data_IF_495287012985
#
_entry.id   IF_495287012985
#
_cell.length_a   1.000
_cell.length_b   1.000
_cell.length_c   1.000
_cell.angle_alpha   90.00
_cell.angle_beta   90.00
_cell.angle_gamma   90.00
#
_symmetry.space_group_name_H-M   'P 1'
#
loop_
_entity.id
_entity.type
_entity.pdbx_description
1 polymer ?
#
# COMPACT_ATOMS: atom_id res chain seq x y z
N UNK A 1 20.09 2.66 17.86
CA UNK A 1 19.34 3.71 16.82
C UNK A 1 17.94 3.55 16.62
N UNK A 2 16.98 2.78 16.54
CA UNK A 2 15.81 2.69 16.17
C UNK A 2 15.26 2.95 17.49
N UNK A 3 15.76 2.77 18.45
CA UNK A 3 14.87 3.06 19.90
C UNK A 3 14.43 4.24 20.40
N UNK A 4 15.84 5.12 19.75
CA UNK A 4 15.74 6.60 20.49
C UNK A 4 14.32 7.34 19.61
N UNK A 5 14.68 7.18 17.92
CA UNK A 5 14.03 7.26 17.24
C UNK A 5 12.65 7.68 17.54
N UNK A 6 12.23 5.94 18.06
CA UNK A 6 10.69 5.41 18.56
C UNK A 6 10.41 6.20 19.57
N UNK A 7 11.16 6.95 20.58
CA UNK A 7 11.08 7.98 21.65
C UNK A 7 10.28 9.10 21.04
N UNK A 8 11.67 9.36 20.42
CA UNK A 8 10.97 11.04 19.51
C UNK A 8 10.01 11.41 19.03
N UNK A 9 9.52 9.88 18.33
CA UNK A 9 8.19 9.61 17.67
C UNK A 9 7.10 9.83 18.36
N UNK A 10 7.22 9.08 19.42
CA UNK A 10 6.47 9.08 20.53
C UNK A 10 6.47 10.39 21.08
N UNK A 11 7.00 11.12 21.77
CA UNK A 11 6.86 12.35 22.24
C UNK A 11 6.65 13.76 21.08
N UNK A 12 6.77 13.51 19.97
CA UNK A 12 6.07 14.18 18.79
C UNK A 12 4.73 13.79 18.52
N UNK A 13 4.40 13.10 19.19
CA UNK A 13 3.06 12.01 18.75
C UNK A 13 2.22 12.83 19.84
N UNK A 14 2.39 12.33 20.85
CA UNK A 14 1.70 13.24 22.17
C UNK A 14 1.66 14.08 22.64
N UNK A 15 2.01 15.08 21.81
CA UNK A 15 2.35 17.05 21.70
C UNK A 15 1.22 17.16 20.57
N UNK A 16 1.02 16.39 19.30
CA UNK A 16 -0.13 16.86 18.22
C UNK A 16 -1.54 16.81 18.31
N UNK A 17 -2.05 17.42 18.06
CA UNK A 17 -3.33 17.74 18.11
C UNK A 17 -3.93 17.36 16.57
N UNK A 18 -3.31 18.26 16.13
CA UNK A 18 -4.03 17.87 14.53
C UNK A 18 -2.57 17.49 13.23
N UNK A 19 -3.24 16.15 13.24
CA UNK A 19 -1.85 15.37 12.51
C UNK A 19 -2.87 14.86 10.93
N UNK A 20 -1.40 15.39 9.84
CA UNK A 20 -1.43 15.37 8.87
C UNK A 20 -0.61 13.90 8.72
N UNK A 21 -1.29 13.28 7.42
CA UNK A 21 -0.85 11.80 7.31
C UNK A 21 -1.04 12.01 5.49
N UNK A 22 0.02 11.27 5.07
CA UNK A 22 0.34 11.20 4.04
C UNK A 22 0.89 9.81 3.35
N UNK A 23 0.71 9.41 2.12
CA UNK A 23 1.93 8.24 1.30
C UNK A 23 2.25 8.21 -0.19
N UNK A 24 2.21 7.76 -0.58
CA UNK A 24 2.57 8.12 -2.51
C UNK A 24 1.87 7.65 -3.32
N UNK A 25 1.91 8.34 -4.25
CA UNK A 25 0.78 8.50 -5.29
C UNK A 25 1.53 7.25 -5.70
N UNK A 26 -0.03 6.65 -6.53
CA UNK A 26 -1.01 5.20 -7.15
C UNK A 26 -0.20 4.30 -5.32
N UNK A 27 -0.95 4.43 -4.25
CA UNK A 27 -1.22 3.73 -3.26
C UNK A 27 -1.52 2.11 -3.51
N UNK A 28 -0.62 1.48 -3.20
CA UNK A 28 -0.76 -0.16 -3.04
C UNK A 28 -1.70 -0.46 -1.88
N UNK A 29 -1.61 -1.80 -1.41
CA UNK A 29 -2.18 -2.03 0.10
C UNK A 29 -1.32 -1.48 1.16
N UNK A 30 0.02 -1.68 1.34
CA UNK A 30 0.57 -0.95 2.35
C UNK A 30 0.58 0.40 2.61
N UNK A 31 0.42 1.01 1.67
CA UNK A 31 0.35 2.20 1.33
C UNK A 31 -1.16 3.33 2.26
N UNK A 32 -2.36 2.16 1.69
CA UNK A 32 -3.45 2.83 2.26
C UNK A 32 -3.20 1.99 3.40
N UNK A 33 -3.17 0.77 3.99
CA UNK A 33 -3.08 0.17 5.06
C UNK A 33 -2.36 0.40 6.96
N UNK A 34 -1.04 1.19 6.47
CA UNK A 34 -0.47 2.24 6.97
C UNK A 34 -0.68 3.27 7.16
N UNK A 35 -1.36 4.26 6.37
CA UNK A 35 -2.32 5.01 6.55
C UNK A 35 -3.84 5.45 7.22
N UNK A 36 -4.51 4.33 7.18
CA UNK A 36 -5.24 4.30 7.59
C UNK A 36 -5.08 3.80 9.22
N UNK A 37 -4.19 2.42 9.36
CA UNK A 37 -3.49 2.30 10.49
C UNK A 37 -3.55 3.36 11.42
N UNK A 38 -2.29 3.93 11.59
CA UNK A 38 -1.84 4.71 11.76
C UNK A 38 -2.61 6.13 12.40
N UNK A 39 -3.69 6.63 11.10
CA UNK A 39 -4.77 7.45 11.37
C UNK A 39 -6.14 7.13 12.26
N UNK A 40 -6.59 6.02 12.18
CA UNK A 40 -7.00 5.49 12.68
C UNK A 40 -6.86 4.99 14.51
N UNK A 41 -5.72 4.88 14.73
CA UNK A 41 -5.11 5.12 15.75
C UNK A 41 -5.06 6.20 16.61
N UNK A 42 -4.71 6.91 15.83
CA UNK A 42 -4.60 8.59 16.57
C UNK A 42 -6.32 9.18 16.13
N UNK A 43 -6.77 8.99 15.77
CA UNK A 43 -8.21 9.44 16.18
C UNK A 43 -9.12 8.85 17.20
N UNK A 44 -8.94 7.35 17.70
CA UNK A 44 -9.63 6.72 18.90
C UNK A 44 -8.55 7.55 20.27
N UNK A 45 -7.04 7.72 19.68
CA UNK A 45 -6.56 8.78 20.85
C UNK A 45 -7.19 10.34 20.96
N UNK A 46 -8.05 10.57 20.28
CA UNK A 46 -9.07 11.93 20.18
C UNK A 46 -8.28 12.93 19.86
N UNK A 47 -7.04 12.56 19.19
CA UNK A 47 -6.41 13.56 17.77
C UNK A 47 -7.40 14.09 16.39
N UNK A 48 -7.40 15.08 15.87
CA UNK A 48 -7.65 15.74 14.84
C UNK A 48 -6.92 14.80 13.75
N UNK A 49 -7.08 14.00 12.80
CA UNK A 49 -6.47 13.52 11.94
C UNK A 49 -7.24 13.97 10.45
N UNK A 50 -6.07 14.48 9.47
CA UNK A 50 -6.76 14.14 7.97
C UNK A 50 -5.58 13.71 7.55
N UNK A 51 -6.07 12.36 6.94
CA UNK A 51 -5.39 11.47 6.06
C UNK A 51 -5.82 11.65 4.25
N UNK A 52 -4.53 11.78 3.61
CA UNK A 52 -4.27 11.92 2.02
C UNK A 52 -4.06 11.48 1.29
N UNK A 53 -4.13 10.53 0.58
CA UNK A 53 -4.04 10.24 -0.54
C UNK A 53 -4.55 10.75 -1.77
N UNK A 54 -3.82 11.30 -2.46
CA UNK A 54 -3.36 11.91 -3.94
C UNK A 54 -4.36 11.66 -4.88
N UNK A 55 -4.11 10.11 -5.22
CA UNK A 55 -5.15 9.13 -6.29
C UNK A 55 -6.46 8.48 -5.36
N UNK A 56 -6.35 8.74 -4.29
CA UNK A 56 -7.25 8.36 -3.41
C UNK A 56 -7.28 6.93 -3.25
N UNK A 57 -8.13 6.39 -2.47
CA UNK A 57 -8.09 5.00 -1.99
C UNK A 57 -8.39 3.77 -3.50
N UNK A 58 -8.01 3.14 -4.06
CA UNK A 58 -8.11 2.21 -4.60
C UNK A 58 -9.45 1.10 -4.39
N UNK A 59 -10.32 0.76 -5.44
CA UNK A 59 -11.46 0.20 -5.00
C UNK A 59 -11.25 -1.21 -4.45
N UNK A 60 -10.18 -2.02 -4.45
CA UNK A 60 -10.36 -3.13 -3.53
C UNK A 60 -10.10 -2.91 -2.40
N UNK A 61 -9.67 -1.49 -1.44
CA UNK A 61 -9.33 -1.01 -0.35
C UNK A 61 -10.34 -0.43 0.56
N UNK A 62 -11.69 -0.01 -0.73
CA UNK A 62 -12.83 0.57 0.04
C UNK A 62 -13.27 -0.01 1.08
N UNK A 63 -13.31 -1.09 1.42
CA UNK A 63 -13.95 -1.54 2.34
C UNK A 63 -13.71 -1.82 3.71
N UNK A 64 -12.27 -0.95 3.67
CA UNK A 64 -11.62 -0.80 4.87
C UNK A 64 -11.81 0.62 5.79
N UNK A 65 -12.39 -0.07 7.10
CA UNK A 65 -13.30 1.99 7.97
C UNK A 65 -12.32 2.98 7.74
N UNK A 66 -12.93 3.71 7.53
CA UNK A 66 -12.27 4.95 7.23
C UNK A 66 -11.63 5.49 5.94
N UNK A 67 -11.35 5.02 4.86
CA UNK A 67 -11.19 4.91 3.52
C UNK A 67 -12.30 6.04 3.07
N UNK A 68 -13.49 6.01 3.57
CA UNK A 68 -14.16 7.02 3.11
C UNK A 68 -14.01 8.31 3.32
N UNK A 69 -13.15 8.29 4.49
CA UNK A 69 -12.63 9.51 5.10
C UNK A 69 -10.92 9.96 4.27
N UNK A 70 -10.47 9.53 3.73
CA UNK A 70 -9.49 9.98 3.20
C UNK A 70 -9.76 11.02 1.75
N UNK A 71 -9.06 11.98 2.04
CA UNK A 71 -9.13 13.11 1.36
C UNK A 71 -7.87 13.23 0.14
N UNK A 72 -8.06 13.25 -1.33
CA UNK A 72 -7.05 13.27 -1.85
C UNK A 72 -6.52 14.92 -1.78
N UNK A 73 -6.29 15.76 -0.90
CA UNK A 73 -6.00 17.13 -1.12
C UNK A 73 -6.10 17.17 0.67
N UNK A 74 -4.68 17.95 0.67
CA UNK A 74 -4.38 18.60 2.25
C UNK A 74 -4.89 19.83 2.28
N UNK A 75 -5.59 19.79 3.36
CA UNK A 75 -5.73 21.08 4.06
C UNK A 75 -5.20 21.33 4.80
N UNK A 76 -4.89 23.13 5.40
CA UNK A 76 -3.93 23.61 6.71
C UNK A 76 -4.74 23.24 8.00
N UNK A 77 -3.61 23.79 8.89
CA UNK A 77 -4.50 24.01 10.08
C UNK A 77 -3.74 22.34 10.72
N UNK A 78 -2.72 21.86 10.40
CA UNK A 78 -2.05 20.87 10.54
C UNK A 78 -0.78 21.06 11.95
N UNK A 79 -0.28 20.46 12.81
CA UNK A 79 0.56 20.68 13.72
C UNK A 79 1.72 19.70 13.75
N UNK A 80 1.59 18.91 12.94
CA UNK A 80 2.22 17.56 12.68
C UNK A 80 2.40 17.42 11.49
N UNK A 81 3.17 17.07 10.55
CA UNK A 81 3.08 15.96 9.18
C UNK A 81 3.64 14.69 9.29
N UNK A 82 3.06 13.68 8.63
CA UNK A 82 3.79 12.23 9.00
C UNK A 82 3.33 11.34 6.94
N UNK A 83 4.78 11.47 6.83
CA UNK A 83 4.61 9.95 5.76
C UNK A 83 4.72 8.81 6.22
N UNK A 84 3.77 8.36 5.38
CA UNK A 84 4.22 6.72 5.66
C UNK A 84 4.13 5.99 4.45
N UNK A 85 5.23 4.64 4.11
CA UNK A 85 5.29 3.59 3.02
C UNK A 85 5.76 5.19 1.99
N UNK A 86 6.95 5.72 2.19
CA UNK A 86 7.07 6.92 1.04
C UNK A 86 8.64 6.97 1.11
N UNK A 87 9.18 6.26 0.32
CA UNK A 87 10.80 6.58 -0.08
C UNK A 87 11.20 7.85 -0.76
N UNK A 88 10.63 8.69 -1.33
CA UNK A 88 11.28 9.22 -1.68
C UNK A 88 9.82 10.77 -1.75
N UNK A 89 10.08 11.92 -1.01
CA UNK A 89 9.17 13.00 -0.83
C UNK A 89 8.27 13.38 -1.73
N UNK A 90 8.83 13.85 -3.19
CA UNK A 90 7.93 13.76 -4.81
C UNK A 90 6.96 12.62 -4.57
N UNK A 91 6.66 11.39 -4.16
CA UNK A 91 6.12 11.00 -4.51
C UNK A 91 4.93 10.80 -3.25
N UNK A 92 4.95 11.95 -2.61
CA UNK A 92 3.74 11.97 -1.89
C UNK A 92 2.87 13.11 -2.57
N UNK A 93 3.61 13.57 -4.24
CA UNK A 93 2.25 13.79 -5.32
C UNK A 93 1.95 15.74 -5.02
N UNK A 94 1.96 16.02 -6.38
CA UNK A 94 1.78 17.15 -6.56
C UNK A 94 1.00 18.55 -5.40
N UNK A 95 0.17 18.27 -4.68
CA UNK A 95 -0.20 18.80 -3.60
C UNK A 95 0.78 19.22 -2.38
N UNK A 96 1.73 18.25 -2.42
CA UNK A 96 2.82 18.41 -1.23
C UNK A 96 3.86 18.99 -1.47
N UNK A 97 4.28 19.29 -3.22
CA UNK A 97 5.58 19.63 -3.24
C UNK A 97 6.29 21.20 -2.92
N UNK A 98 5.22 22.16 -2.47
CA UNK A 98 5.82 23.26 -1.62
C UNK A 98 5.55 22.76 -0.09
N UNK A 99 5.21 21.87 0.43
CA UNK A 99 5.68 21.83 1.69
C UNK A 99 6.94 21.62 2.70
N UNK A 100 6.92 21.85 3.64
CA UNK A 100 7.71 21.54 4.10
C UNK A 100 8.55 19.91 4.59
N UNK A 101 9.40 19.33 4.30
CA UNK A 101 9.63 17.88 4.75
C UNK A 101 8.92 17.81 6.38
N UNK A 102 8.16 16.75 6.23
CA UNK A 102 7.39 15.97 7.33
C UNK A 102 8.48 15.73 8.75
N UNK A 103 7.73 15.77 9.74
CA UNK A 103 8.26 15.81 11.05
C UNK A 103 8.68 14.54 10.98
N UNK A 104 7.62 13.54 10.69
CA UNK A 104 8.06 12.10 10.92
C UNK A 104 8.10 11.55 9.41
N UNK A 105 9.33 10.87 9.10
CA UNK A 105 8.65 9.67 7.86
C UNK A 105 9.24 7.97 8.86
N UNK A 106 7.71 7.61 8.58
CA UNK A 106 7.92 6.19 8.65
C UNK A 106 7.63 4.83 6.99
N UNK A 107 8.76 4.25 7.56
CA UNK A 107 8.56 3.51 6.32
C UNK A 107 9.42 2.22 6.05
N UNK A 108 9.92 1.48 4.81
CA UNK A 108 10.34 0.18 4.94
C UNK A 108 11.35 -0.11 3.83
N UNK A 109 11.42 0.91 3.01
CA UNK A 109 11.82 0.94 2.00
C UNK A 109 13.33 0.69 1.76
N UNK A 110 14.57 -0.01 1.14
CA UNK A 110 15.76 0.12 1.65
C UNK A 110 16.53 1.25 0.63
N UNK A 111 15.64 2.31 -0.24
CA UNK A 111 15.83 3.25 -1.20
C UNK A 111 14.99 4.41 -0.20
N UNK A 112 14.79 4.31 0.50
CA UNK A 112 14.21 5.40 1.65
C UNK A 112 15.66 6.68 1.75
N UNK A 113 15.04 7.93 1.12
CA UNK A 113 16.02 8.97 1.02
C UNK A 113 16.40 9.69 3.04
N UNK A 114 15.44 9.37 3.52
CA UNK A 114 15.43 9.86 4.75
C UNK A 114 15.07 11.33 4.93
N UNK A 115 13.53 11.75 4.16
CA UNK A 115 13.24 13.03 4.30
C UNK A 115 13.09 13.81 5.14
N UNK A 116 12.31 13.27 6.05
CA UNK A 116 11.76 13.35 7.09
C UNK A 116 12.68 14.22 8.48
N UNK A 117 11.96 14.71 9.22
CA UNK A 117 12.95 15.58 10.41
C UNK A 117 13.06 13.93 11.16
N UNK A 118 12.51 13.31 11.75
CA UNK A 118 12.51 11.97 12.32
C UNK A 118 12.12 10.44 11.56
N UNK A 119 12.79 10.28 10.96
CA UNK A 119 13.10 9.21 10.01
C UNK A 119 13.16 7.82 10.88
N UNK A 120 12.08 7.06 11.05
CA UNK A 120 11.69 5.80 11.15
C UNK A 120 11.92 4.72 9.95
N UNK A 121 13.03 3.96 9.50
CA UNK A 121 13.26 3.50 8.21
C UNK A 121 13.83 1.97 8.62
N UNK A 122 12.78 0.57 8.58
CA UNK A 122 13.50 -0.70 8.85
C UNK A 122 13.12 -1.78 7.97
N UNK A 123 13.99 -1.50 7.21
CA UNK A 123 14.27 -1.96 6.08
C UNK A 123 14.56 -3.34 5.96
N UNK A 124 14.09 -4.27 6.99
CA UNK A 124 14.24 -5.70 7.21
C UNK A 124 12.88 -6.08 7.54
N UNK A 125 11.73 -5.22 7.97
CA UNK A 125 10.66 -5.10 8.02
C UNK A 125 9.87 -5.79 6.54
N UNK A 126 8.77 -6.73 6.59
CA UNK A 126 7.99 -6.87 5.73
C UNK A 126 6.72 -5.84 4.81
N UNK A 127 6.84 -5.06 5.69
CA UNK A 127 5.93 -3.94 5.05
C UNK A 127 6.01 -2.83 6.24
N UNK A 128 5.55 -1.44 5.79
CA UNK A 128 5.32 -0.14 6.63
C UNK A 128 4.49 -0.66 7.56
N UNK A 129 3.38 -1.35 7.30
CA UNK A 129 1.92 -1.64 8.36
C UNK A 129 2.69 -2.59 9.48
N UNK A 130 3.97 -3.55 8.99
CA UNK A 130 4.88 -4.16 10.24
C UNK A 130 5.27 -3.17 11.23
N UNK A 131 6.02 -2.38 11.02
CA UNK A 131 6.60 -1.36 11.72
C UNK A 131 5.64 -0.87 12.85
N UNK A 132 4.50 -0.02 11.85
CA UNK A 132 2.87 0.15 12.83
C UNK A 132 2.75 -0.76 13.91
N UNK A 133 2.28 -1.95 13.23
CA UNK A 133 1.92 -3.02 14.58
C UNK A 133 2.99 -3.39 15.42
N UNK A 134 4.25 -2.93 15.42
CA UNK A 134 5.26 -3.15 16.09
C UNK A 134 4.67 -1.92 17.55
N UNK A 135 4.71 -0.54 17.27
CA UNK A 135 5.15 0.51 17.64
C UNK A 135 4.04 1.05 18.12
N UNK A 136 3.08 0.73 17.87
CA UNK A 136 1.80 1.66 18.02
C UNK A 136 1.84 1.49 19.58
N UNK A 137 1.53 0.11 20.00
CA UNK A 137 1.55 -0.26 21.34
C UNK A 137 2.53 0.86 22.05
N UNK A 138 3.75 0.67 21.81
CA UNK A 138 4.69 1.31 22.34
C UNK A 138 4.73 2.82 22.54
N UNK A 139 4.23 3.80 21.29
CA UNK A 139 3.78 4.87 21.27
C UNK A 139 2.89 5.35 22.84
N UNK A 140 1.79 4.20 22.95
CA UNK A 140 0.63 4.50 23.80
C UNK A 140 -0.87 4.05 23.29
N UNK A 141 -0.56 4.04 21.80
CA UNK A 141 -2.37 3.63 20.85
C UNK A 141 -2.26 2.52 20.43
N UNK A 142 -3.65 2.23 20.57
CA UNK A 142 -4.36 0.91 20.61
C UNK A 142 -4.63 0.65 19.15
N UNK A 143 -4.78 -0.67 19.21
CA UNK A 143 -5.02 -1.79 17.63
C UNK A 143 -6.04 -2.00 18.26
N UNK A 144 -7.08 -1.23 17.37
CA UNK A 144 -8.43 -1.66 17.43
C UNK A 144 -8.80 -2.71 16.06
N UNK A 145 -10.09 -3.14 16.09
CA UNK A 145 -10.15 -4.02 15.16
C UNK A 145 -10.07 -3.34 13.72
N UNK A 146 -10.59 -2.42 13.65
CA UNK A 146 -10.35 -1.61 12.37
C UNK A 146 -9.36 -1.10 12.08
N UNK A 147 -8.27 -0.76 12.88
CA UNK A 147 -6.81 -0.62 13.26
C UNK A 147 -6.23 -2.06 12.25
N UNK A 148 -6.47 -2.69 12.89
CA UNK A 148 -6.16 -4.02 13.03
C UNK A 148 -6.04 -4.58 11.07
N UNK A 149 -7.23 -4.25 10.86
CA UNK A 149 -7.52 -4.73 9.82
C UNK A 149 -6.87 -3.82 8.54
N UNK A 150 -6.49 -2.76 8.96
CA UNK A 150 -5.94 -2.14 7.61
C UNK A 150 -4.63 -2.26 7.80
N UNK A 151 -3.85 -2.36 9.24
CA UNK A 151 -2.41 -2.88 9.27
C UNK A 151 -2.35 -4.13 8.44
N UNK A 152 -3.36 -5.04 8.94
CA UNK A 152 -3.93 -6.54 8.00
C UNK A 152 -3.11 -6.79 6.49
N UNK A 153 -3.99 -5.58 6.19
CA UNK A 153 -3.94 -5.63 4.78
C UNK A 153 -3.16 -5.04 4.38
N UNK A 154 -2.26 -4.38 4.68
CA UNK A 154 -0.79 -3.53 4.21
C UNK A 154 0.14 -4.90 4.33
N UNK A 155 0.49 -5.62 5.42
CA UNK A 155 1.33 -6.72 5.69
C UNK A 155 1.08 -7.95 4.67
N UNK A 156 -0.17 -8.01 4.43
CA UNK A 156 -0.52 -9.22 3.28
C UNK A 156 -0.68 -9.04 1.69
N UNK A 157 -0.68 -7.30 1.81
CA UNK A 157 -0.40 -7.14 0.25
C UNK A 157 0.94 -6.65 -0.05
N UNK A 158 1.43 -6.53 0.47
CA UNK A 158 3.04 -5.99 0.31
C UNK A 158 4.01 -7.56 -0.15
N UNK A 159 3.37 -8.91 1.06
CA UNK A 159 4.24 -9.52 1.28
C UNK A 159 3.35 -10.84 0.12
N UNK A 160 2.94 -10.02 -1.01
CA UNK A 160 2.03 -10.67 -2.18
C UNK A 160 0.96 -12.09 -1.42
N UNK A 161 0.90 -11.84 -0.17
CA UNK A 161 -0.15 -12.70 0.93
C UNK A 161 1.18 -13.87 1.31
N UNK A 162 1.99 -13.35 1.78
CA UNK A 162 3.48 -14.42 2.38
C UNK A 162 4.10 -15.21 1.30
N UNK A 163 4.27 -14.97 0.32
CA UNK A 163 5.01 -15.59 -1.24
C UNK A 163 5.95 -14.34 -1.42
N UNK A 164 6.41 -13.67 -1.18
CA UNK A 164 7.79 -12.71 -1.20
C UNK A 164 8.84 -13.43 -0.45
N UNK A 165 10.30 -13.43 -0.72
CA UNK A 165 11.03 -13.98 -0.01
C UNK A 165 11.96 -13.11 1.11
N UNK A 166 11.31 -12.12 1.94
CA UNK A 166 11.45 -11.48 2.75
C UNK A 166 10.54 -11.79 4.07
N UNK A 167 9.24 -12.58 3.75
CA UNK A 167 8.54 -13.29 4.55
C UNK A 167 8.82 -13.99 5.96
N UNK A 168 8.92 -13.37 7.12
CA UNK A 168 9.48 -14.05 7.97
C UNK A 168 8.60 -14.55 8.77
N UNK A 169 9.53 -14.87 10.26
CA UNK A 169 8.13 -15.47 11.24
C UNK A 169 8.01 -14.73 12.31
N UNK A 170 8.61 -13.41 12.48
CA UNK A 170 7.58 -12.23 12.90
C UNK A 170 6.94 -11.91 12.21
N UNK A 171 6.62 -11.93 11.39
CA UNK A 171 5.45 -10.96 10.50
C UNK A 171 4.59 -12.04 10.35
N UNK A 172 4.65 -13.17 10.67
CA UNK A 172 3.14 -13.88 11.07
C UNK A 172 2.71 -14.12 12.27
N UNK A 173 3.45 -13.67 13.75
CA UNK A 173 3.26 -13.48 14.43
C UNK A 173 2.56 -12.22 14.66
N UNK A 174 2.56 -10.95 14.18
CA UNK A 174 2.29 -9.83 14.14
C UNK A 174 0.49 -10.10 13.30
N UNK A 175 0.98 -10.82 12.13
CA UNK A 175 -0.85 -11.15 11.98
C UNK A 175 -1.79 -11.70 12.85
N UNK A 176 -1.29 -12.79 13.34
CA UNK A 176 -1.84 -13.29 14.38
C UNK A 176 -2.29 -12.85 15.57
N UNK A 177 -1.26 -11.92 16.14
CA UNK A 177 -1.86 -10.83 16.72
C UNK A 177 -2.65 -10.21 16.48
N UNK A 178 -2.79 -9.10 15.07
CA UNK A 178 -3.61 -8.15 14.13
C UNK A 178 -4.91 -9.39 14.31
N UNK A 179 -4.93 -10.34 13.73
CA UNK A 179 -6.40 -11.55 14.08
C UNK A 179 -6.68 -11.52 15.40
N UNK A 180 -6.05 -11.74 16.28
CA UNK A 180 -6.93 -11.58 18.15
C UNK A 180 -8.11 -10.36 17.99
N UNK A 181 -7.77 -9.83 17.91
CA UNK A 181 -8.58 -8.36 17.08
C UNK A 181 -10.11 -8.72 17.14
N UNK A 182 -10.17 -9.88 15.96
CA UNK A 182 -11.63 -10.43 15.13
C UNK A 182 -11.36 -10.05 13.73
N UNK A 183 -10.60 -9.91 13.32
CA UNK A 183 -10.17 -9.47 12.41
C UNK A 183 -10.41 -10.87 11.19
N UNK A 184 -11.53 -11.23 10.25
CA UNK A 184 -11.87 -12.04 9.45
C UNK A 184 -10.58 -11.94 8.29
N UNK A 185 -8.85 -12.91 8.40
CA UNK A 185 -8.23 -12.79 7.35
C UNK A 185 -8.55 -12.98 5.94
N UNK A 186 -9.42 -13.89 6.47
CA UNK A 186 -9.63 -14.68 4.87
C UNK A 186 -10.60 -13.83 4.11
N UNK A 187 -11.34 -13.37 4.71
CA UNK A 187 -12.17 -12.03 3.60
C UNK A 187 -11.21 -11.01 3.21
N UNK A 188 -10.36 -10.72 3.99
CA UNK A 188 -9.36 -9.45 4.00
C UNK A 188 -8.90 -9.87 2.72
N UNK A 189 -8.12 -11.10 2.75
CA UNK A 189 -7.26 -11.85 1.76
C UNK A 189 -7.67 -12.01 0.72
N UNK A 190 -8.95 -12.29 1.00
CA UNK A 190 -9.87 -12.64 -0.90
C UNK A 190 -10.23 -10.85 -1.02
N UNK A 191 -10.53 -9.89 -0.49
CA UNK A 191 -10.56 -8.39 -1.11
C UNK A 191 -9.40 -7.77 -1.94
N UNK A 192 -8.77 -8.13 -0.87
CA UNK A 192 -7.12 -7.23 -0.98
C UNK A 192 -6.64 -7.63 -2.34
N UNK A 193 -6.34 -9.34 -2.37
CA UNK A 193 -5.65 -9.89 -3.21
C UNK A 193 -6.15 -10.60 -4.24
N UNK A 194 -7.34 -11.23 -4.36
CA UNK A 194 -7.70 -12.00 -5.17
C UNK A 194 -8.74 -11.81 -5.73
N UNK A 195 -10.10 -11.39 -5.03
CA UNK A 195 -11.77 -10.89 -5.93
C UNK A 195 -11.26 -9.87 -6.91
N UNK A 196 -12.23 -10.07 -8.59
CA UNK A 196 -11.85 -9.39 -9.48
C UNK A 196 -12.95 -9.20 -9.92
N UNK A 197 -13.28 -8.10 -10.48
CA UNK A 197 -14.74 -8.13 -11.08
C UNK A 197 -14.75 -9.14 -12.26
N UNK A 198 -16.10 -9.16 -12.47
CA UNK A 198 -16.53 -10.12 -14.28
C UNK A 198 -15.78 -9.62 -15.04
N UNK A 199 -16.07 -7.95 -15.55
CA UNK A 199 -15.32 -7.35 -16.53
C UNK A 199 -13.37 -7.63 -16.46
N UNK A 200 -13.19 -7.76 -15.66
CA UNK A 200 -11.53 -7.65 -15.07
C UNK A 200 -11.22 -9.39 -15.73
N UNK A 201 -11.76 -10.53 -15.06
CA UNK A 201 -11.56 -11.60 -15.84
C UNK A 201 -11.67 -11.63 -16.82
N UNK A 202 -12.90 -11.05 -17.22
CA UNK A 202 -13.24 -11.13 -18.94
C UNK A 202 -11.85 -10.64 -19.69
N UNK A 203 -11.62 -9.64 -19.64
CA UNK A 203 -10.14 -9.17 -19.84
C UNK A 203 -9.13 -9.79 -19.60
N UNK A 204 -8.55 -10.56 -18.45
CA UNK A 204 -7.88 -11.40 -18.53
C UNK A 204 -8.18 -12.52 -19.65
N UNK A 205 -9.38 -13.11 -19.78
CA UNK A 205 -9.36 -14.08 -20.88
C UNK A 205 -8.45 -13.46 -22.25
N UNK A 206 -8.56 -12.15 -22.49
CA UNK A 206 -8.04 -11.94 -23.84
C UNK A 206 -6.58 -11.84 -23.50
N UNK A 207 -5.96 -11.41 -22.61
CA UNK A 207 -4.71 -11.75 -22.57
C UNK A 207 -3.70 -12.82 -22.51
N UNK A 208 -4.49 -13.44 -21.91
CA UNK A 208 -4.35 -15.58 -21.32
C UNK A 208 -4.48 -16.30 -22.84
N UNK A 209 -5.24 -15.75 -23.15
CA UNK A 209 -5.36 -16.30 -24.52
C UNK A 209 -4.62 -16.20 -25.65
N UNK A 210 -3.34 -15.02 -25.63
CA UNK A 210 -2.50 -14.92 -26.19
C UNK A 210 -1.32 -14.58 -25.75
N UNK A 211 -0.87 -15.77 -24.83
CA UNK A 211 0.02 -15.98 -23.96
C UNK A 211 1.13 -16.34 -25.08
N UNK A 212 2.50 -15.51 -25.07
CA UNK A 212 4.01 -15.94 -25.53
C UNK A 212 4.92 -16.45 -24.28
N UNK A 213 5.49 -17.14 -24.97
CA UNK A 213 6.84 -17.81 -23.92
C UNK A 213 8.38 -17.83 -25.17
N UNK A 214 8.84 -16.97 -24.36
CA UNK A 214 10.52 -17.41 -25.30
C UNK A 214 11.70 -17.00 -24.46
N UNK A 215 12.60 -18.38 -24.56
CA UNK A 215 13.04 -18.01 -23.17
C UNK A 215 13.32 -17.96 -21.81
N UNK A 216 12.38 -18.17 -21.43
CA UNK A 216 11.97 -17.94 -20.10
C UNK A 216 11.24 -16.55 -20.00
N UNK A 217 11.29 -15.77 -20.65
CA UNK A 217 10.40 -14.81 -21.21
C UNK A 217 9.08 -15.20 -21.21
N UNK A 218 7.84 -14.64 -19.80
CA UNK A 218 6.13 -14.55 -20.71
C UNK A 218 5.86 -13.66 -20.49
N UNK A 219 5.00 -12.97 -21.58
CA UNK A 219 4.34 -12.27 -21.95
C UNK A 219 3.07 -12.54 -22.57
N UNK A 220 2.03 -11.60 -22.30
CA UNK A 220 0.75 -10.93 -23.31
C UNK A 220 0.34 -9.44 -23.11
N UNK A 221 -0.30 -9.56 -24.43
CA UNK A 221 -0.62 -7.89 -24.90
C UNK A 221 -1.94 -8.00 -24.71
N UNK A 222 -2.21 -6.62 -24.43
CA UNK A 222 -3.86 -5.98 -24.21
C UNK A 222 -4.04 -5.16 -24.95
N UNK A 223 -5.03 -5.30 -25.70
CA UNK A 223 -5.34 -4.08 -26.38
C UNK A 223 -6.46 -2.99 -26.16
N UNK A 224 -6.94 -1.56 -26.36
CA UNK A 224 -8.07 -1.01 -26.18
C UNK A 224 -9.25 -1.68 -26.47
N UNK A 225 -9.23 -2.46 -28.10
CA UNK A 225 -10.47 -3.36 -28.74
C UNK A 225 -10.96 -4.21 -27.04
N UNK A 226 -10.13 -4.72 -25.99
CA UNK A 226 -10.04 -5.79 -25.74
C UNK A 226 -10.44 -5.27 -24.28
N UNK A 227 -10.55 -3.97 -23.95
CA UNK A 227 -10.79 -3.11 -22.92
C UNK A 227 -12.09 -3.19 -23.00
N UNK A 228 -12.48 -2.26 -24.26
CA UNK A 228 -14.19 -2.07 -24.87
C UNK A 228 -14.98 -3.32 -24.03
N UNK A 229 -14.32 -4.63 -25.31
CA UNK A 229 -14.97 -5.92 -25.24
C UNK A 229 -15.21 -5.91 -23.84
N UNK A 230 -14.36 -6.24 -23.11
CA UNK A 230 -14.59 -6.83 -21.35
C UNK A 230 -15.76 -5.56 -20.97
N UNK A 231 -15.92 -4.41 -20.73
CA UNK A 231 -16.11 -2.99 -20.41
C UNK A 231 -15.56 -3.24 -18.77
N UNK A 232 -14.10 -3.40 -19.29
CA UNK A 232 -13.47 -3.01 -17.72
C UNK A 232 -12.52 -1.57 -18.10
N UNK A 233 -13.14 -0.69 -16.64
CA UNK A 233 -13.26 0.73 -16.34
C UNK A 233 -11.31 1.20 -16.46
N UNK A 234 -10.87 0.14 -15.31
CA UNK A 234 -9.53 0.38 -15.37
C UNK A 234 -8.62 1.16 -16.28
N UNK A 235 -7.32 1.66 -16.44
CA UNK A 235 -6.55 1.64 -17.34
C UNK A 235 -4.82 1.33 -17.56
N UNK A 236 -5.16 0.05 -16.25
CA UNK A 236 -3.55 -0.68 -15.90
C UNK A 236 -4.60 -1.97 -16.62
N UNK A 237 -3.55 -3.24 -16.12
CA UNK A 237 -3.32 -4.91 -16.73
C UNK A 237 -4.61 -5.69 -15.56
N UNK A 238 -5.23 -4.93 -14.64
CA UNK A 238 -6.29 -5.39 -13.37
C UNK A 238 -5.78 -6.66 -13.24
N UNK A 239 -4.22 -6.22 -12.75
CA UNK A 239 -3.07 -7.38 -12.05
C UNK A 239 -2.94 -8.63 -12.36
N UNK A 240 -3.11 -8.54 -13.91
CA UNK A 240 -2.63 -9.93 -14.83
C UNK A 240 -1.41 -10.10 -14.38
N UNK A 241 -0.76 -9.60 -14.78
CA UNK A 241 1.05 -9.30 -14.44
C UNK A 241 1.32 -10.23 -13.36
N UNK A 242 0.70 -10.26 -12.21
CA UNK A 242 0.56 -11.36 -10.86
C UNK A 242 0.54 -12.88 -11.48
N UNK A 243 -0.14 -12.94 -12.40
CA UNK A 243 -0.81 -13.90 -12.97
C UNK A 243 0.51 -15.06 -13.72
N UNK A 244 0.57 -14.09 -14.75
CA UNK A 244 2.00 -13.98 -15.95
C UNK A 244 3.43 -14.44 -15.04
N UNK A 245 3.53 -13.11 -13.99
CA UNK A 245 4.65 -14.50 -13.34
C UNK A 245 5.11 -15.21 -12.48
N UNK A 246 3.62 -16.12 -12.38
CA UNK A 246 3.49 -17.00 -11.61
C UNK A 246 3.69 -18.66 -12.56
N UNK A 247 3.38 -17.98 -13.88
CA UNK A 247 3.73 -19.35 -14.76
C UNK A 247 4.80 -20.18 -14.47
N UNK A 248 4.52 -21.61 -14.48
CA UNK A 248 6.51 -22.30 -14.29
C UNK A 248 7.20 -22.05 -15.22
N UNK A 249 8.28 -22.01 -14.92
CA UNK A 249 9.61 -22.17 -15.96
C UNK A 249 9.93 -20.54 -16.56
N UNK A 250 8.96 -19.86 -15.83
CA UNK A 250 9.72 -18.03 -16.48
C UNK A 250 10.49 -17.48 -15.22
N UNK A 251 11.37 -16.89 -16.00
CA UNK A 251 12.51 -15.75 -15.17
C UNK A 251 11.82 -14.65 -15.32
N UNK A 252 11.39 -14.03 -16.58
CA UNK A 252 10.69 -12.62 -16.77
C UNK A 252 8.98 -12.78 -17.19
N UNK A 253 7.84 -11.85 -16.20
CA UNK A 253 6.46 -12.15 -16.52
C UNK A 253 6.54 -10.74 -16.96
N UNK A 254 5.68 -10.42 -18.16
CA UNK A 254 5.68 -9.21 -18.93
C UNK A 254 4.10 -8.76 -19.57
N UNK A 255 3.39 -7.88 -19.41
CA UNK A 255 2.48 -7.63 -19.77
C UNK A 255 2.88 -6.22 -20.69
N UNK A 256 1.98 -6.08 -22.45
CA UNK A 256 1.56 -4.94 -22.67
C UNK A 256 0.12 -4.40 -22.79
N UNK A 257 -0.02 -3.64 -22.47
CA UNK A 257 -0.77 -2.61 -22.00
C UNK A 257 -1.05 -1.07 -22.95
N UNK A 258 -2.07 -1.45 -24.22
CA UNK A 258 -2.26 -0.10 -24.98
C UNK A 258 -2.69 0.84 -24.10
N UNK A 259 -2.71 1.96 -24.28
CA UNK A 259 -3.00 3.58 -24.12
C UNK A 259 -4.04 3.99 -25.14
N UNK A 260 -4.72 5.18 -24.80
CA UNK A 260 -5.42 5.99 -25.70
C UNK A 260 -4.92 6.65 -26.37
N UNK A 261 -3.84 7.43 -25.48
CA UNK A 261 -2.45 8.36 -26.32
C UNK A 261 -1.28 7.77 -26.89
N UNK A 262 -1.46 6.32 -27.76
CA UNK A 262 -0.84 5.98 -28.43
C UNK A 262 0.55 5.06 -27.74
N UNK A 263 0.24 5.28 -26.78
CA UNK A 263 1.81 4.67 -25.37
C UNK A 263 1.17 3.26 -25.05
N UNK A 264 1.98 2.38 -24.79
CA UNK A 264 2.13 1.08 -24.07
C UNK A 264 2.30 1.32 -23.02
N UNK A 265 1.74 1.25 -21.90
CA UNK A 265 2.39 1.30 -20.54
C UNK A 265 2.80 -0.53 -20.18
N UNK A 266 3.80 -0.70 -20.00
CA UNK A 266 4.58 -1.97 -19.78
C UNK A 266 4.71 -2.79 -18.37
N UNK A 267 4.46 -3.70 -17.29
CA UNK A 267 4.54 -4.01 -16.40
C UNK A 267 4.89 -5.36 -16.40
N UNK A 268 6.25 -5.47 -15.66
CA UNK A 268 6.82 -6.90 -15.78
C UNK A 268 7.59 -6.91 -14.59
N UNK A 269 7.28 -8.50 -14.19
CA UNK A 269 8.24 -9.11 -12.71
C UNK A 269 9.17 -10.13 -13.06
N UNK A 270 10.60 -9.80 -12.26
CA UNK A 270 11.61 -10.81 -12.68
C UNK A 270 11.14 -11.52 -11.41
N UNK A 271 11.94 -12.96 -11.69
CA UNK A 271 12.24 -13.77 -10.09
C UNK A 271 13.64 -13.81 -9.84
#
# INVERSE_FOLDING_TARGET
MNWEISIAIRERLQKAQHVLIASHVRPDGDAVGSLLGLGLALKNAGKTVQMVLVDGVTSSFRYLEGSEFVAREPREGFDTFITVDCADFKRTGKPFETFAPPDINIDHHKTNEKFGTLNLIEAEEVATAAILTNHLPEWGYEITKPVAAALLTGIVTDTLGFRTSNTNPSALRLCARLMETGVDLSDLYMRSLVKKSFPAAKYWGSGLSRLEQKNGIVWATLTLEDRKRSGYSGNDDADLINMISAIDGNRVGMIFVEQSDNHVKISWRAL
#
